data_IF_189409903631
#
_entry.id   IF_189409903631
#
_cell.length_a   1.000
_cell.length_b   1.000
_cell.length_c   1.000
_cell.angle_alpha   90.00
_cell.angle_beta   90.00
_cell.angle_gamma   90.00
#
_symmetry.space_group_name_H-M   'P 1'
#
loop_
_entity.id
_entity.type
_entity.pdbx_description
1 polymer ?
#
# COMPACT_ATOMS: atom_id res chain seq x y z
N UNK A 1 -12.37 36.23 -1.38
CA UNK A 1 -11.68 35.34 -1.48
C UNK A 1 -10.99 34.91 -2.78
N UNK A 2 -9.27 35.53 -3.40
CA UNK A 2 -9.12 35.13 -4.62
C UNK A 2 -9.22 33.60 -4.83
N UNK A 3 -10.23 33.57 -5.90
CA UNK A 3 -10.14 31.97 -6.88
C UNK A 3 -9.10 31.55 -7.65
N UNK A 4 -8.89 30.36 -7.88
CA UNK A 4 -7.99 29.96 -9.10
C UNK A 4 -8.40 31.04 -10.23
N UNK A 5 -7.44 30.81 -11.43
CA UNK A 5 -7.52 31.55 -12.36
C UNK A 5 -8.88 31.02 -13.13
N UNK A 6 -9.59 32.08 -13.67
CA UNK A 6 -11.58 31.45 -14.02
C UNK A 6 -11.30 31.04 -15.44
N UNK A 7 -10.10 31.13 -16.19
CA UNK A 7 -10.32 30.36 -17.09
C UNK A 7 -9.30 28.47 -16.97
N UNK A 8 -9.26 28.43 -15.59
CA UNK A 8 -8.43 26.91 -15.25
C UNK A 8 -10.10 25.73 -15.55
N UNK A 9 -10.66 26.46 -14.51
CA UNK A 9 -11.83 26.00 -14.30
C UNK A 9 -12.84 24.87 -15.61
N UNK A 10 -13.64 26.16 -16.36
CA UNK A 10 -13.63 25.32 -17.62
C UNK A 10 -12.40 24.44 -18.57
N UNK A 11 -11.21 24.47 -18.13
CA UNK A 11 -10.69 23.43 -19.01
C UNK A 11 -10.07 22.55 -18.47
N UNK A 12 -10.42 22.05 -17.23
CA UNK A 12 -10.63 21.31 -16.18
C UNK A 12 -11.91 20.52 -16.65
N UNK A 13 -12.73 21.11 -16.70
CA UNK A 13 -14.00 19.90 -16.58
C UNK A 13 -14.04 19.92 -18.15
N UNK A 14 -13.67 20.43 -19.16
CA UNK A 14 -13.26 19.96 -20.31
C UNK A 14 -12.78 18.89 -20.85
N UNK A 15 -11.51 19.01 -20.19
CA UNK A 15 -10.35 17.76 -20.17
C UNK A 15 -10.90 17.03 -19.37
N UNK A 16 -11.75 16.93 -18.21
CA UNK A 16 -12.02 15.57 -17.57
C UNK A 16 -13.52 14.98 -18.51
N UNK A 17 -13.82 15.46 -18.79
CA UNK A 17 -15.44 15.52 -19.69
C UNK A 17 -14.83 14.08 -21.39
N UNK A 18 -13.07 14.96 -21.78
CA UNK A 18 -12.72 13.83 -22.77
C UNK A 18 -11.91 12.75 -22.04
N UNK A 19 -11.52 12.93 -20.88
CA UNK A 19 -10.87 11.53 -20.01
C UNK A 19 -11.74 10.82 -19.64
N UNK A 20 -13.58 10.46 -19.62
CA UNK A 20 -14.01 9.97 -19.24
C UNK A 20 -14.07 8.85 -19.80
N UNK A 21 -13.93 8.22 -21.00
CA UNK A 21 -13.72 7.32 -21.62
C UNK A 21 -12.30 6.34 -21.17
N UNK A 22 -11.18 6.67 -20.33
CA UNK A 22 -10.38 6.26 -20.24
C UNK A 22 -10.62 6.10 -18.63
N UNK A 23 -11.38 6.75 -18.13
CA UNK A 23 -11.53 6.15 -16.60
C UNK A 23 -13.01 5.06 -16.77
N UNK A 24 -13.82 5.10 -17.32
CA UNK A 24 -14.58 4.02 -17.58
C UNK A 24 -13.28 2.70 -18.00
N UNK A 25 -12.71 3.06 -18.64
CA UNK A 25 -11.59 1.82 -19.04
C UNK A 25 -11.01 1.14 -17.67
N UNK A 26 -10.50 2.30 -16.87
CA UNK A 26 -9.54 2.30 -15.25
C UNK A 26 -10.49 1.85 -14.43
N UNK A 27 -12.19 2.14 -13.92
CA UNK A 27 -12.77 1.46 -13.36
C UNK A 27 -13.06 0.49 -13.87
N UNK A 28 -13.35 -0.65 -14.72
CA UNK A 28 -13.56 -1.56 -15.53
C UNK A 28 -12.80 -2.51 -14.84
N UNK A 29 -11.61 -2.10 -15.58
CA UNK A 29 -10.28 -2.96 -15.17
C UNK A 29 -10.12 -3.37 -13.47
N UNK A 30 -10.34 -2.45 -12.75
CA UNK A 30 -10.72 -2.30 -11.13
C UNK A 30 -11.47 -2.91 -11.01
N UNK A 31 -12.83 -2.96 -11.40
CA UNK A 31 -13.78 -3.80 -10.62
C UNK A 31 -13.58 -5.42 -11.37
N UNK A 32 -13.32 -5.71 -12.36
CA UNK A 32 -13.04 -6.68 -12.63
C UNK A 32 -11.63 -7.45 -11.82
N UNK A 33 -10.70 -7.08 -11.52
CA UNK A 33 -9.68 -7.50 -10.66
C UNK A 33 -10.34 -7.76 -9.16
N UNK A 34 -11.53 -6.88 -8.56
CA UNK A 34 -12.05 -7.29 -7.34
C UNK A 34 -12.99 -8.36 -7.71
N UNK A 35 -13.78 -8.63 -8.89
CA UNK A 35 -14.24 -9.99 -8.85
C UNK A 35 -12.94 -11.20 -8.92
N UNK A 36 -12.07 -11.10 -9.21
CA UNK A 36 -10.97 -12.12 -9.29
C UNK A 36 -10.60 -12.64 -8.19
N UNK A 37 -10.72 -11.53 -7.22
CA UNK A 37 -9.15 -11.16 -5.82
C UNK A 37 -10.28 -11.77 -4.60
N UNK A 38 -11.13 -10.97 -4.40
CA UNK A 38 -12.04 -10.88 -3.25
C UNK A 38 -13.11 -11.42 -3.25
N UNK A 39 -13.25 -11.89 -1.71
CA UNK A 39 -14.53 -12.51 -1.12
C UNK A 39 -15.47 -11.66 -0.70
N UNK A 40 -17.03 -12.05 -0.93
CA UNK A 40 -17.88 -11.27 -0.26
C UNK A 40 -17.67 -11.58 1.17
N UNK A 41 -17.75 -10.54 2.30
CA UNK A 41 -18.23 -9.83 3.74
C UNK A 41 -19.56 -10.06 3.80
N UNK A 42 -20.04 -10.30 5.40
CA UNK A 42 -21.09 -10.11 6.21
C UNK A 42 -20.50 -9.37 7.23
N UNK A 43 -21.46 -8.90 8.16
CA UNK A 43 -21.00 -8.51 9.65
C UNK A 43 -21.74 -9.12 10.71
N UNK A 44 -21.12 -9.88 11.69
CA UNK A 44 -21.25 -10.52 12.44
C UNK A 44 -21.76 -9.94 14.11
N UNK A 45 -23.08 -9.80 14.04
CA UNK A 45 -23.58 -9.31 15.49
C UNK A 45 -23.84 -10.18 16.49
N UNK A 46 -23.14 -11.24 15.87
CA UNK A 46 -23.15 -12.34 17.52
C UNK A 46 -23.41 -11.82 18.76
N UNK A 47 -22.10 -10.81 18.73
CA UNK A 47 -21.53 -10.29 20.06
C UNK A 47 -21.53 -9.06 20.33
N UNK A 48 -22.39 -7.52 19.81
CA UNK A 48 -22.86 -6.52 19.76
C UNK A 48 -23.92 -6.70 18.99
N UNK A 49 -24.57 -5.79 19.65
CA UNK A 49 -26.04 -5.26 19.04
C UNK A 49 -26.31 -4.42 17.30
N UNK A 50 -26.87 -5.25 16.85
CA UNK A 50 -27.27 -4.72 15.36
C UNK A 50 -27.58 -3.08 15.00
N UNK A 51 -27.74 -2.62 15.97
CA UNK A 51 -27.62 -1.12 16.18
C UNK A 51 -26.43 -0.59 16.93
N UNK A 52 -25.85 -1.11 16.92
CA UNK A 52 -24.35 -0.37 17.60
C UNK A 52 -23.01 0.15 16.27
N UNK A 53 -23.48 -0.46 14.83
CA UNK A 53 -23.07 -0.72 13.65
C UNK A 53 -21.54 -1.03 13.72
N UNK A 54 -21.13 -2.12 15.26
CA UNK A 54 -19.50 -2.15 15.44
C UNK A 54 -19.50 -3.85 15.96
N UNK A 55 -19.87 -4.47 15.13
CA UNK A 55 -19.70 -5.94 14.55
C UNK A 55 -18.68 -6.30 14.17
N UNK A 56 -18.70 -7.54 13.86
CA UNK A 56 -17.33 -8.55 13.23
C UNK A 56 -17.34 -8.41 11.73
N UNK A 57 -16.52 -8.09 10.97
CA UNK A 57 -17.02 -8.14 9.48
C UNK A 57 -16.05 -9.59 9.22
N UNK A 58 -16.54 -10.74 8.46
CA UNK A 58 -16.14 -11.68 8.59
C UNK A 58 -16.24 -12.39 7.29
N UNK A 59 -15.72 -13.14 6.31
CA UNK A 59 -14.79 -13.52 5.37
C UNK A 59 -16.36 -14.82 5.31
N UNK A 60 -17.33 -14.51 3.97
CA UNK A 60 -18.21 -15.69 3.47
C UNK A 60 -17.33 -16.60 3.15
N UNK A 61 -15.74 -16.61 2.34
CA UNK A 61 -15.15 -17.29 1.56
C UNK A 61 -16.26 -17.89 0.35
N UNK A 62 -17.26 -17.30 -0.08
CA UNK A 62 -17.97 -16.79 -1.33
C UNK A 62 -16.86 -15.75 -2.27
N UNK A 63 -17.01 -16.00 -3.39
CA UNK A 63 -16.23 -15.29 -4.70
C UNK A 63 -17.52 -14.27 -5.09
N UNK A 64 -17.05 -12.80 -5.22
CA UNK A 64 -18.11 -12.08 -5.59
C UNK A 64 -18.43 -12.56 -7.16
N UNK A 65 -19.63 -12.95 -7.82
CA UNK A 65 -20.15 -12.86 -8.71
C UNK A 65 -20.63 -11.78 -9.55
N UNK A 66 -20.79 -11.49 -10.60
CA UNK A 66 -21.79 -10.57 -11.61
C UNK A 66 -22.75 -10.34 -12.02
N UNK A 67 -23.41 -11.55 -11.51
CA UNK A 67 -25.13 -11.96 -11.66
C UNK A 67 -25.74 -11.48 -10.31
N UNK A 68 -25.13 -11.26 -9.46
CA UNK A 68 -25.41 -10.53 -7.88
C UNK A 68 -26.04 -9.01 -7.88
N UNK A 69 -25.25 -8.04 -8.77
CA UNK A 69 -25.41 -6.68 -9.21
C UNK A 69 -25.89 -6.37 -10.76
N UNK A 70 -26.71 -5.49 -10.90
CA UNK A 70 -27.28 -5.76 -11.77
C UNK A 70 -26.47 -4.15 -12.63
N UNK A 71 -26.12 -3.21 -11.57
CA UNK A 71 -25.47 -1.83 -11.43
C UNK A 71 -24.40 -1.57 -10.67
N UNK A 72 -23.52 -0.93 -10.93
CA UNK A 72 -22.18 -0.50 -10.38
C UNK A 72 -22.53 -0.35 -9.12
N UNK A 73 -24.07 0.74 -9.19
CA UNK A 73 -24.07 1.00 -7.78
C UNK A 73 -24.33 0.25 -6.71
N UNK A 74 -25.26 -0.72 -7.07
CA UNK A 74 -25.29 -1.82 -6.12
C UNK A 74 -24.23 -3.13 -5.57
N UNK A 75 -23.16 -3.16 -6.51
CA UNK A 75 -22.16 -3.53 -6.06
C UNK A 75 -20.84 -2.99 -5.16
N UNK A 76 -21.46 -1.41 -4.82
CA UNK A 76 -20.25 -0.42 -4.00
C UNK A 76 -21.16 -0.27 -2.71
N UNK A 77 -21.92 -1.22 -2.23
CA UNK A 77 -22.71 -1.11 -1.00
C UNK A 77 -21.88 -2.24 -0.64
N UNK A 78 -20.95 -3.78 -1.38
CA UNK A 78 -20.22 -4.38 -0.87
C UNK A 78 -19.50 -4.31 -0.12
N UNK A 79 -19.13 -4.54 1.62
CA UNK A 79 -17.82 -4.92 2.07
C UNK A 79 -16.79 -5.11 1.26
N UNK A 80 -15.42 -4.04 1.15
CA UNK A 80 -14.31 -4.34 0.72
C UNK A 80 -13.26 -5.51 1.55
N UNK A 81 -13.50 -5.87 2.76
CA UNK A 81 -13.23 -6.44 4.17
C UNK A 81 -12.36 -5.42 4.87
N UNK A 82 -12.28 -4.07 4.91
CA UNK A 82 -11.33 -2.88 5.94
C UNK A 82 -12.24 -2.54 6.73
N UNK A 83 -11.92 -2.30 7.57
CA UNK A 83 -12.32 -2.04 8.59
C UNK A 83 -11.47 -0.70 9.64
N UNK A 84 -12.40 0.60 10.07
CA UNK A 84 -11.28 1.46 10.52
C UNK A 84 -12.17 1.43 12.22
N UNK A 85 -11.27 2.26 12.81
CA UNK A 85 -11.76 2.46 14.15
C UNK A 85 -12.81 3.37 14.30
N UNK A 86 -14.13 3.36 14.59
CA UNK A 86 -15.19 4.11 15.12
C UNK A 86 -15.31 4.91 16.66
N UNK A 87 -15.20 6.09 16.89
CA UNK A 87 -15.71 6.35 17.73
C UNK A 87 -17.43 6.91 18.25
N UNK A 88 -17.90 6.28 17.63
CA UNK A 88 -19.25 6.58 17.79
C UNK A 88 -20.18 6.05 18.73
N UNK A 89 -19.78 4.88 19.31
CA UNK A 89 -19.85 4.45 21.01
C UNK A 89 -18.68 4.33 21.53
N UNK A 90 -17.29 5.05 21.38
CA UNK A 90 -16.36 4.83 22.05
C UNK A 90 -15.29 3.91 21.42
N UNK A 91 -15.57 2.87 21.10
CA UNK A 91 -14.88 1.47 21.04
C UNK A 91 -15.32 0.62 19.12
N UNK A 92 -16.44 1.09 18.50
CA UNK A 92 -16.76 0.26 17.40
C UNK A 92 -16.00 0.50 16.44
N UNK A 93 -16.22 -0.17 15.70
CA UNK A 93 -15.42 -0.56 13.52
C UNK A 93 -16.24 -0.01 13.14
N UNK A 94 -16.00 0.60 12.18
CA UNK A 94 -16.49 0.93 10.60
C UNK A 94 -16.42 0.54 9.45
N UNK A 95 -17.11 -0.67 9.22
CA UNK A 95 -16.61 -1.56 7.63
C UNK A 95 -16.93 -0.12 6.86
N UNK A 96 -16.04 -0.70 6.11
CA UNK A 96 -15.67 0.02 4.30
C UNK A 96 -16.41 -0.94 3.02
N UNK A 97 -16.83 -0.21 2.25
CA UNK A 97 -17.30 -1.02 1.40
C UNK A 97 -16.25 -0.27 0.24
N UNK A 98 -16.61 -0.45 -1.42
CA UNK A 98 -16.14 -0.76 -2.72
C UNK A 98 -16.64 0.67 -3.03
N UNK A 99 -17.68 1.11 -2.34
CA UNK A 99 -17.81 3.28 -2.42
C UNK A 99 -16.17 3.95 -2.06
N UNK A 100 -15.98 3.51 -0.66
CA UNK A 100 -14.74 4.12 -0.51
C UNK A 100 -13.26 3.93 -1.25
N UNK A 101 -13.20 3.06 -1.81
CA UNK A 101 -11.86 1.96 -3.31
C UNK A 101 -12.95 3.16 -3.95
N UNK A 102 -14.01 3.10 -4.73
CA UNK A 102 -14.26 3.90 -5.97
C UNK A 102 -13.93 5.14 -5.57
N UNK A 103 -13.93 6.07 -4.69
CA UNK A 103 -13.64 7.34 -4.22
C UNK A 103 -12.03 7.40 -4.54
N UNK A 104 -11.61 6.45 -4.24
CA UNK A 104 -9.55 6.57 -3.66
C UNK A 104 -9.17 6.66 -5.49
N UNK A 105 -9.90 5.37 -6.16
CA UNK A 105 -9.70 5.09 -7.78
C UNK A 105 -10.14 6.48 -8.65
N UNK A 106 -10.94 7.05 -8.28
CA UNK A 106 -11.54 8.68 -9.02
C UNK A 106 -10.66 9.31 -8.89
N UNK A 107 -10.26 9.54 -7.31
CA UNK A 107 -9.47 10.78 -7.06
C UNK A 107 -8.00 10.69 -7.39
N UNK A 108 -7.57 9.78 -7.71
CA UNK A 108 -6.13 9.14 -8.08
C UNK A 108 -6.22 9.41 -10.06
N UNK A 109 -7.27 9.02 -10.71
CA UNK A 109 -7.35 9.21 -11.85
C UNK A 109 -7.49 10.72 -11.87
N UNK A 110 -8.30 11.33 -11.54
CA UNK A 110 -8.50 13.05 -11.66
C UNK A 110 -7.25 13.88 -11.06
N UNK A 111 -6.75 13.27 -10.20
CA UNK A 111 -5.20 13.95 -9.99
C UNK A 111 -4.56 13.73 -11.08
N UNK A 112 -4.63 12.37 -11.20
CA UNK A 112 -3.31 12.34 -12.26
C UNK A 112 -3.79 12.66 -14.23
N UNK A 113 -4.94 13.12 -14.22
CA UNK A 113 -5.81 13.86 -15.68
C UNK A 113 -5.34 15.31 -15.31
N UNK A 114 -5.00 15.62 -14.13
CA UNK A 114 -5.07 17.36 -13.80
C UNK A 114 -3.45 17.61 -14.02
N UNK A 115 -2.73 16.85 -13.30
CA UNK A 115 -0.72 16.66 -13.79
C UNK A 115 -0.35 16.85 -15.12
N UNK A 116 -1.19 15.98 -16.01
CA UNK A 116 -1.21 15.87 -17.33
C UNK A 116 -1.85 17.16 -18.32
N UNK A 117 -2.89 17.73 -17.39
CA UNK A 117 -3.48 18.83 -17.86
C UNK A 117 -2.26 19.95 -17.87
N UNK A 118 -2.15 20.41 -16.60
CA UNK A 118 -0.98 21.38 -16.16
C UNK A 118 0.41 21.16 -16.61
N UNK A 119 0.80 20.12 -17.27
CA UNK A 119 1.56 19.77 -17.79
C UNK A 119 1.87 20.18 -19.28
N UNK A 120 0.30 20.88 -19.83
CA UNK A 120 0.45 21.04 -21.31
C UNK A 120 0.34 22.34 -21.30
N UNK A 121 0.03 23.35 -19.82
CA UNK A 121 0.02 24.77 -19.85
C UNK A 121 1.25 25.30 -20.74
N UNK A 122 1.11 26.79 -20.58
CA UNK A 122 2.18 27.24 -21.19
C UNK A 122 3.24 27.89 -19.57
N UNK A 123 4.26 28.70 -19.80
CA UNK A 123 4.20 28.95 -18.64
C UNK A 123 3.75 30.32 -17.99
N UNK A 124 3.23 31.07 -18.92
CA UNK A 124 2.31 32.25 -17.91
C UNK A 124 1.10 31.63 -17.02
N UNK A 125 0.45 30.82 -17.72
CA UNK A 125 -0.26 30.14 -17.03
C UNK A 125 -0.10 29.50 -15.66
N UNK A 126 1.00 28.59 -15.85
CA UNK A 126 1.49 27.80 -14.50
C UNK A 126 1.69 29.21 -13.69
N UNK A 127 2.37 30.28 -13.99
CA UNK A 127 2.71 31.03 -13.31
C UNK A 127 1.84 31.65 -12.66
N UNK A 128 0.74 32.16 -12.94
CA UNK A 128 -0.57 32.47 -12.50
C UNK A 128 -1.12 31.51 -11.47
N UNK A 129 -1.42 30.54 -12.06
CA UNK A 129 -1.84 29.65 -10.73
C UNK A 129 -1.01 29.18 -9.72
N UNK A 130 0.53 29.39 -9.98
CA UNK A 130 1.71 29.26 -8.75
C UNK A 130 1.52 30.50 -8.01
N UNK A 131 1.22 32.28 -8.22
CA UNK A 131 1.13 33.11 -7.50
C UNK A 131 0.02 32.77 -6.47
N UNK A 132 -1.43 32.34 -7.24
CA UNK A 132 -2.19 32.06 -6.51
C UNK A 132 -2.22 30.92 -5.25
N UNK A 133 -1.41 29.65 -5.79
CA UNK A 133 -0.99 28.90 -4.60
C UNK A 133 -0.32 29.67 -3.51
N UNK A 134 0.95 29.99 -3.50
CA UNK A 134 1.97 30.69 -2.94
C UNK A 134 1.41 31.67 -1.91
N UNK A 135 0.12 32.64 -2.18
CA UNK A 135 -0.83 33.48 -1.43
C UNK A 135 -2.02 33.03 -0.58
N UNK A 136 -2.10 31.60 -1.30
CA UNK A 136 -2.84 30.89 0.22
C UNK A 136 -2.77 30.54 1.17
N UNK A 137 -3.57 30.66 2.04
CA UNK A 137 -2.79 30.91 3.57
C UNK A 137 -2.96 29.10 4.26
N UNK A 138 -3.29 27.94 3.67
CA UNK A 138 -3.84 26.75 3.95
C UNK A 138 -2.75 25.96 3.03
N UNK A 139 -1.48 26.75 2.10
CA UNK A 139 -0.80 26.02 1.78
C UNK A 139 0.52 24.96 2.19
N UNK A 140 0.84 23.93 2.08
CA UNK A 140 1.81 23.04 2.44
C UNK A 140 3.56 23.93 1.58
N UNK A 141 3.88 24.29 3.12
CA UNK A 141 5.37 25.12 3.25
C UNK A 141 6.40 24.42 2.87
N UNK A 142 6.14 22.71 2.41
CA UNK A 142 6.94 21.85 2.08
C UNK A 142 7.26 21.66 0.49
N UNK A 143 6.20 21.78 -0.27
CA UNK A 143 6.18 21.28 -1.59
C UNK A 143 6.97 22.13 -2.54
N UNK A 144 7.30 22.11 -3.17
CA UNK A 144 8.24 22.38 -4.57
C UNK A 144 6.95 22.49 -5.88
N UNK A 145 6.77 24.23 -5.92
CA UNK A 145 5.63 24.50 -6.92
C UNK A 145 6.24 24.42 -8.01
N UNK A 146 7.36 24.09 -8.07
CA UNK A 146 8.46 24.42 -9.69
C UNK A 146 7.77 23.40 -10.53
N UNK A 147 7.33 21.97 -9.97
CA UNK A 147 6.70 20.72 -10.71
C UNK A 147 5.69 20.42 -10.58
N UNK A 148 4.82 20.03 -11.94
CA UNK A 148 3.31 20.39 -12.23
C UNK A 148 2.46 19.16 -10.92
N UNK A 149 3.57 18.02 -10.75
CA UNK A 149 2.74 17.24 -9.90
C UNK A 149 2.49 17.74 -8.46
N UNK A 150 3.05 18.40 -8.30
CA UNK A 150 3.33 19.20 -6.58
C UNK A 150 2.11 20.02 -6.99
N UNK A 151 2.18 20.85 -7.93
CA UNK A 151 0.90 22.38 -8.26
C UNK A 151 -0.74 21.36 -8.24
N UNK A 152 -0.62 20.51 -8.86
CA UNK A 152 -1.82 19.10 -8.86
C UNK A 152 -2.39 18.56 -7.51
N UNK A 153 -1.36 18.11 -6.65
CA UNK A 153 -1.70 17.79 -4.81
C UNK A 153 -1.42 18.82 -4.46
N UNK A 154 -1.32 20.13 -4.89
CA UNK A 154 -1.41 21.24 -3.69
C UNK A 154 -3.08 21.71 -4.24
N UNK A 155 -3.05 21.77 -5.42
CA UNK A 155 -4.90 22.12 -5.73
C UNK A 155 -5.65 21.21 -5.09
N UNK A 156 -5.62 20.31 -5.13
CA UNK A 156 -5.91 18.55 -4.18
C UNK A 156 -5.98 19.49 -2.75
N UNK A 157 -5.01 18.77 -2.36
CA UNK A 157 -5.19 19.21 -0.71
C UNK A 157 -5.96 20.46 0.09
N UNK A 158 -5.92 21.87 -0.71
CA UNK A 158 -6.27 23.16 -0.44
C UNK A 158 -7.80 23.39 -0.53
N UNK A 159 -8.41 21.98 -1.34
CA UNK A 159 -9.66 22.10 -2.18
C UNK A 159 -10.09 23.74 -2.57
N UNK A 160 -9.05 24.00 -3.63
CA UNK A 160 -8.72 25.20 -3.98
C UNK A 160 -10.12 25.52 -4.96
N UNK A 161 -9.75 24.25 -5.74
CA UNK A 161 -10.49 24.33 -7.10
C UNK A 161 -12.47 23.86 -6.50
N UNK A 162 -13.26 24.25 -6.41
CA UNK A 162 -14.50 23.99 -6.45
C UNK A 162 -15.25 22.91 -7.02
N UNK A 163 -15.03 23.38 -8.21
CA UNK A 163 -15.24 22.03 -9.35
C UNK A 163 -14.47 20.52 -9.43
N UNK A 164 -13.42 20.41 -8.39
CA UNK A 164 -12.79 19.27 -8.41
C UNK A 164 -14.15 18.10 -7.29
N UNK A 165 -14.06 18.40 -6.53
CA UNK A 165 -15.57 17.50 -5.85
C UNK A 165 -16.94 17.02 -6.80
N UNK A 166 -17.51 18.19 -6.96
CA UNK A 166 -18.27 18.42 -8.00
C UNK A 166 -18.07 17.07 -9.58
N UNK A 167 -16.71 17.15 -9.96
CA UNK A 167 -16.31 16.32 -10.85
C UNK A 167 -16.19 14.79 -10.49
N UNK A 168 -15.59 14.68 -9.08
CA UNK A 168 -15.37 13.42 -8.63
C UNK A 168 -16.82 12.97 -8.35
N UNK A 169 -18.17 13.76 -7.91
CA UNK A 169 -19.32 12.99 -7.80
C UNK A 169 -19.69 12.79 -8.97
N UNK A 170 -19.43 13.69 -10.15
CA UNK A 170 -20.30 13.59 -11.38
C UNK A 170 -19.45 12.82 -12.31
N UNK A 171 -18.46 12.31 -12.06
CA UNK A 171 -17.91 10.82 -12.76
C UNK A 171 -18.13 9.78 -12.36
N UNK A 172 -18.34 9.55 -10.19
CA UNK A 172 -19.08 8.42 -9.67
C UNK A 172 -20.41 8.54 -10.28
N UNK A 173 -21.16 9.06 -10.44
CA UNK A 173 -22.71 8.87 -10.31
C UNK A 173 -22.83 8.26 -11.92
N UNK A 174 -22.05 8.96 -12.53
CA UNK A 174 -22.39 8.55 -14.04
C UNK A 174 -21.90 7.27 -14.32
N UNK A 175 -20.72 6.81 -13.69
CA UNK A 175 -19.89 5.48 -13.47
C UNK A 175 -20.94 4.02 -13.04
N UNK A 176 -20.94 4.82 -11.80
CA UNK A 176 -22.22 3.92 -11.05
C UNK A 176 -23.68 3.19 -11.88
N UNK A 177 -24.28 3.94 -13.07
CA UNK A 177 -25.41 3.71 -13.45
C UNK A 177 -25.18 2.18 -14.36
N UNK A 178 -23.70 1.87 -14.74
CA UNK A 178 -23.40 0.88 -16.02
C UNK A 178 -23.81 0.15 -15.58
N UNK A 179 -23.97 -1.08 -16.13
CA UNK A 179 -24.23 -2.35 -15.73
C UNK A 179 -22.94 -3.47 -15.50
N UNK A 180 -23.39 -3.97 -14.43
CA UNK A 180 -21.82 -4.65 -14.11
C UNK A 180 -20.99 -5.60 -14.66
N UNK A 181 -22.29 -6.18 -15.76
CA UNK A 181 -21.53 -7.45 -16.36
C UNK A 181 -20.61 -6.57 -17.75
N UNK A 182 -21.29 -5.47 -18.18
CA UNK A 182 -20.37 -4.79 -19.25
C UNK A 182 -19.14 -4.43 -18.60
N UNK A 183 -18.94 -3.87 -17.11
CA UNK A 183 -18.01 -3.17 -17.12
C UNK A 183 -16.92 -4.48 -17.11
N UNK A 184 -17.59 -5.77 -16.18
CA UNK A 184 -16.42 -6.87 -15.83
C UNK A 184 -15.63 -7.30 -17.26
N UNK A 185 -16.65 -7.78 -18.16
CA UNK A 185 -16.40 -7.91 -19.67
C UNK A 185 -15.48 -6.94 -20.09
N UNK A 186 -15.46 -5.66 -19.69
CA UNK A 186 -14.22 -4.76 -20.47
C UNK A 186 -13.48 -5.10 -20.13
N UNK A 187 -13.20 -5.05 -18.52
CA UNK A 187 -11.76 -5.06 -17.49
C UNK A 187 -11.26 -6.54 -17.68
N UNK A 188 -11.77 -7.28 -17.52
CA UNK A 188 -11.63 -8.99 -17.47
C UNK A 188 -10.18 -9.47 -18.29
N UNK A 189 -9.80 -8.93 -19.43
CA UNK A 189 -8.39 -9.30 -20.16
C UNK A 189 -7.45 -8.86 -19.21
N UNK A 190 -7.58 -7.55 -18.91
CA UNK A 190 -6.24 -6.97 -17.83
C UNK A 190 -6.38 -7.42 -16.72
N UNK A 191 -7.32 -8.02 -16.22
CA UNK A 191 -7.87 -8.41 -14.47
C UNK A 191 -7.03 -9.70 -14.25
N UNK A 192 -7.10 -10.52 -15.03
CA UNK A 192 -6.60 -11.94 -15.28
C UNK A 192 -4.92 -11.45 -16.10
N UNK A 193 -4.61 -11.13 -16.69
CA UNK A 193 -2.84 -10.70 -16.53
C UNK A 193 -2.69 -10.05 -16.04
N UNK A 194 -3.12 -9.30 -15.05
CA UNK A 194 -2.52 -8.84 -13.72
C UNK A 194 -2.68 -10.06 -12.85
N UNK A 195 -3.41 -10.97 -12.02
CA UNK A 195 -3.71 -11.71 -11.13
C UNK A 195 -2.82 -13.04 -11.46
N UNK A 196 -2.33 -12.91 -12.92
CA UNK A 196 -1.87 -13.86 -13.50
C UNK A 196 -0.03 -13.42 -12.95
N UNK A 197 0.33 -12.59 -13.76
CA UNK A 197 1.49 -11.73 -13.41
C UNK A 197 1.67 -11.71 -11.53
N UNK A 198 0.78 -11.23 -10.65
CA UNK A 198 0.79 -11.02 -9.24
C UNK A 198 0.93 -12.48 -8.13
N UNK A 199 0.09 -13.47 -9.22
CA UNK A 199 -0.03 -14.73 -8.41
C UNK A 199 1.37 -15.76 -8.63
N UNK A 200 2.24 -15.18 -9.91
CA UNK A 200 3.59 -15.59 -10.23
C UNK A 200 4.92 -15.57 -9.41
N UNK A 201 4.85 -14.26 -9.81
CA UNK A 201 5.66 -13.17 -8.20
C UNK A 201 5.50 -13.55 -7.22
N UNK A 202 4.19 -13.98 -6.40
CA UNK A 202 4.35 -14.03 -5.13
C UNK A 202 4.81 -15.77 -5.02
N UNK A 203 4.57 -16.43 -5.91
CA UNK A 203 5.01 -17.82 -6.12
C UNK A 203 6.71 -17.70 -6.03
N UNK A 204 7.47 -17.30 -6.96
CA UNK A 204 8.73 -17.21 -6.75
C UNK A 204 9.71 -16.32 -5.17
N UNK A 205 8.89 -15.37 -4.98
CA UNK A 205 9.08 -14.72 -3.57
C UNK A 205 9.17 -15.81 -2.52
N UNK A 206 7.42 -16.66 -2.47
CA UNK A 206 7.71 -17.76 -1.72
C UNK A 206 8.92 -18.77 -1.70
N UNK A 207 9.20 -18.79 -2.73
CA UNK A 207 10.13 -20.24 -3.16
C UNK A 207 11.44 -19.65 -3.03
N UNK A 208 12.05 -18.32 -2.71
CA UNK A 208 12.93 -17.54 -2.66
C UNK A 208 13.20 -16.93 -1.16
N UNK A 209 11.94 -16.81 -0.91
CA UNK A 209 12.23 -17.39 1.11
C UNK A 209 12.23 -18.55 1.64
N UNK A 210 11.72 -19.78 0.75
CA UNK A 210 12.00 -20.91 1.58
C UNK A 210 13.43 -21.46 1.63
N UNK A 211 14.18 -21.14 0.23
CA UNK A 211 15.16 -21.50 -0.23
C UNK A 211 16.21 -20.62 0.75
N UNK A 212 15.86 -19.81 1.75
CA UNK A 212 16.16 -18.25 2.39
C UNK A 212 16.37 -19.09 3.94
N UNK A 213 15.39 -19.32 4.14
CA UNK A 213 14.77 -20.22 5.39
C UNK A 213 15.88 -21.17 5.58
N UNK A 214 15.81 -22.20 4.45
CA UNK A 214 16.53 -23.56 4.71
C UNK A 214 18.09 -23.20 4.45
N UNK A 215 18.58 -22.03 3.95
CA UNK A 215 20.34 -21.72 4.12
C UNK A 215 20.20 -20.85 5.08
N UNK A 216 19.52 -20.46 6.42
CA UNK A 216 19.77 -19.67 7.26
C UNK A 216 19.42 -20.87 8.13
N UNK A 217 18.70 -21.53 7.98
CA UNK A 217 18.56 -22.87 9.18
C UNK A 217 20.00 -23.90 9.59
N UNK A 218 20.71 -23.57 8.20
CA UNK A 218 22.01 -24.74 7.73
C UNK A 218 22.85 -24.23 8.19
N UNK A 219 23.03 -23.01 8.24
CA UNK A 219 23.95 -21.44 8.65
C UNK A 219 23.72 -21.29 10.07
N UNK A 220 22.84 -21.68 10.48
CA UNK A 220 22.20 -21.32 12.47
C UNK A 220 22.87 -22.63 12.93
N UNK A 221 22.62 -23.82 12.29
CA UNK A 221 22.87 -24.89 12.72
C UNK A 221 24.59 -25.46 12.63
N UNK A 222 25.10 -24.80 12.11
CA UNK A 222 26.73 -24.51 11.76
C UNK A 222 27.23 -23.67 12.95
N UNK A 223 26.73 -22.30 13.06
CA UNK A 223 26.61 -21.42 14.30
C UNK A 223 26.70 -21.90 15.56
N UNK A 224 25.86 -22.71 15.74
CA UNK A 224 25.42 -23.75 16.99
C UNK A 224 26.24 -24.99 16.84
N UNK A 225 26.75 -25.71 16.42
CA UNK A 225 27.95 -26.49 16.58
C UNK A 225 29.24 -25.79 16.75
N UNK A 226 29.52 -25.48 15.92
CA UNK A 226 31.38 -24.36 16.40
C UNK A 226 31.17 -23.88 17.23
N UNK A 227 30.10 -23.20 17.70
CA UNK A 227 30.11 -22.42 18.69
C UNK A 227 30.34 -23.30 20.33
N UNK A 228 29.63 -24.93 20.39
CA UNK A 228 29.40 -25.42 21.33
C UNK A 228 31.13 -26.43 20.87
N UNK A 229 31.39 -26.51 19.90
CA UNK A 229 32.70 -27.11 19.57
C UNK A 229 33.77 -26.16 20.44
N UNK A 230 33.60 -24.76 20.23
CA UNK A 230 34.77 -23.95 20.09
C UNK A 230 34.77 -23.65 22.34
N UNK A 231 33.35 -23.43 22.58
CA UNK A 231 33.47 -22.79 23.98
C UNK A 231 33.26 -24.19 25.13
N UNK A 232 32.88 -25.37 24.77
CA UNK A 232 32.11 -26.69 25.68
C UNK A 232 30.68 -26.25 26.11
N UNK A 233 30.34 -25.45 25.53
CA UNK A 233 28.55 -24.74 25.68
C UNK A 233 27.79 -24.28 25.21
N UNK A 234 26.25 -24.77 24.73
CA UNK A 234 25.23 -24.81 24.18
C UNK A 234 24.83 -23.19 24.26
N UNK A 235 24.43 -22.27 22.90
CA UNK A 235 24.33 -21.15 22.71
C UNK A 235 22.77 -20.84 23.57
N UNK A 236 22.68 -19.62 24.72
CA UNK A 236 21.43 -19.63 24.92
C UNK A 236 20.54 -19.49 24.39
N UNK A 237 19.02 -19.64 24.84
CA UNK A 237 18.18 -19.76 23.56
C UNK A 237 17.81 -18.24 23.25
N UNK A 238 17.64 -17.24 23.91
CA UNK A 238 18.12 -16.20 23.47
C UNK A 238 19.01 -15.70 23.67
N UNK A 239 19.94 -15.06 22.13
CA UNK A 239 21.03 -13.80 22.92
C UNK A 239 20.35 -12.48 23.15
N UNK A 240 21.15 -12.37 24.42
CA UNK A 240 21.00 -10.83 24.27
C UNK A 240 22.45 -10.03 25.11
N UNK A 241 21.99 -8.68 24.23
CA UNK A 241 23.43 -7.89 24.34
C UNK A 241 24.40 -7.89 24.85
N UNK A 242 24.05 -7.73 26.11
CA UNK A 242 25.78 -7.80 27.08
C UNK A 242 26.36 -9.74 26.56
N UNK A 243 25.70 -10.58 26.36
CA UNK A 243 26.57 -11.50 25.87
C UNK A 243 27.04 -11.65 24.42
N UNK A 244 26.00 -10.99 23.62
CA UNK A 244 26.65 -10.31 22.05
C UNK A 244 27.48 -9.61 22.58
N UNK A 245 28.10 -8.76 22.86
CA UNK A 245 29.26 -7.79 22.92
C UNK A 245 30.41 -8.44 23.27
N UNK A 246 30.35 -9.34 23.96
CA UNK A 246 31.46 -9.97 25.02
C UNK A 246 31.81 -11.07 24.41
N UNK A 247 31.33 -11.78 23.79
CA UNK A 247 31.40 -13.42 23.68
C UNK A 247 30.62 -13.63 21.82
N UNK A 248 29.81 -13.48 21.57
CA UNK A 248 29.15 -13.98 20.43
C UNK A 248 29.79 -13.14 19.38
N UNK A 249 29.44 -11.60 19.51
CA UNK A 249 30.26 -10.98 18.34
C UNK A 249 31.66 -11.15 17.62
N UNK A 250 32.44 -11.10 18.53
CA UNK A 250 33.84 -11.22 18.12
C UNK A 250 34.02 -13.08 18.06
N UNK A 251 33.04 -13.59 18.23
CA UNK A 251 33.22 -15.08 17.48
C UNK A 251 32.91 -15.19 16.21
N UNK A 252 31.43 -14.59 15.78
CA UNK A 252 30.91 -14.50 14.58
C UNK A 252 31.96 -13.62 13.08
N UNK A 253 33.10 -12.58 14.24
CA UNK A 253 33.67 -11.95 13.10
C UNK A 253 34.52 -13.12 13.24
N UNK A 254 35.19 -13.98 14.10
CA UNK A 254 36.19 -14.99 13.63
C UNK A 254 35.85 -16.24 12.11
N UNK A 255 34.36 -16.14 12.63
CA UNK A 255 34.29 -17.14 12.01
C UNK A 255 33.84 -16.27 10.43
N UNK A 256 33.79 -15.49 10.25
CA UNK A 256 34.09 -14.66 8.99
C UNK A 256 35.14 -14.59 8.58
N UNK A 257 36.06 -14.93 9.53
CA UNK A 257 37.44 -14.79 8.90
C UNK A 257 38.06 -16.28 8.31
N UNK A 258 37.10 -17.46 9.18
CA UNK A 258 37.52 -18.44 8.39
C UNK A 258 36.25 -19.07 7.56
N UNK A 259 35.53 -17.77 6.79
CA UNK A 259 35.02 -18.02 5.48
C UNK A 259 33.54 -17.78 5.25
N UNK A 260 32.94 -17.69 6.42
CA UNK A 260 31.56 -17.60 6.56
C UNK A 260 30.79 -16.56 6.12
N UNK A 261 30.16 -16.57 4.86
CA UNK A 261 29.81 -15.10 4.35
C UNK A 261 29.18 -14.03 5.06
N UNK A 262 28.87 -13.03 5.30
CA UNK A 262 28.69 -11.85 6.07
C UNK A 262 26.82 -11.75 6.07
N UNK A 263 26.81 -12.04 4.61
CA UNK A 263 25.37 -12.58 4.20
C UNK A 263 24.48 -13.55 4.75
N UNK A 264 25.33 -14.85 5.36
CA UNK A 264 24.64 -15.82 6.13
C UNK A 264 24.50 -15.46 7.50
N UNK A 265 25.61 -14.68 8.03
CA UNK A 265 25.34 -14.02 9.40
C UNK A 265 24.05 -13.61 9.46
N UNK A 266 23.83 -12.26 8.47
CA UNK A 266 22.85 -11.24 8.40
C UNK A 266 21.28 -12.14 8.12
N UNK A 267 21.40 -13.84 7.71
CA UNK A 267 20.32 -14.47 6.98
C UNK A 267 19.61 -14.91 8.25
N UNK A 268 20.83 -15.42 9.50
CA UNK A 268 20.17 -15.46 10.42
C UNK A 268 18.94 -15.18 11.54
N UNK A 269 19.55 -13.48 11.46
CA UNK A 269 19.10 -12.70 12.40
C UNK A 269 17.50 -12.20 11.72
N UNK A 270 17.53 -12.68 9.51
CA UNK A 270 16.07 -12.62 9.87
C UNK A 270 14.97 -13.43 9.95
N UNK A 271 15.65 -15.02 9.96
CA UNK A 271 14.91 -16.06 10.31
C UNK A 271 14.79 -16.81 11.49
N UNK A 272 15.29 -16.64 12.21
CA UNK A 272 16.19 -16.71 13.90
C UNK A 272 15.96 -15.70 14.49
N UNK A 273 14.72 -14.72 14.60
CA UNK A 273 14.25 -13.74 14.82
C UNK A 273 14.06 -14.20 16.53
N UNK A 274 13.76 -14.84 17.15
CA UNK A 274 13.23 -15.48 18.47
C UNK A 274 14.32 -15.88 19.13
N UNK A 275 16.16 -16.30 18.63
CA UNK A 275 16.99 -16.47 18.80
C UNK A 275 17.93 -15.30 19.43
N UNK A 276 17.28 -14.18 19.10
CA UNK A 276 17.97 -13.22 19.88
C UNK A 276 16.74 -11.30 20.21
N UNK A 277 17.62 -10.94 21.20
CA UNK A 277 16.44 -9.97 21.04
C UNK A 277 16.58 -8.99 20.15
N UNK A 278 15.68 -8.18 20.24
CA UNK A 278 15.49 -7.21 19.42
C UNK A 278 16.88 -6.05 18.89
N UNK A 279 17.29 -5.72 19.75
CA UNK A 279 18.64 -4.78 20.09
C UNK A 279 20.33 -5.71 19.11
N UNK A 280 19.82 -6.83 19.17
CA UNK A 280 20.62 -8.11 18.99
C UNK A 280 20.67 -7.81 17.26
N UNK A 281 19.38 -8.28 16.88
CA UNK A 281 18.47 -8.97 15.58
C UNK A 281 18.79 -7.53 15.08
N UNK A 282 18.72 -5.76 15.04
CA UNK A 282 19.10 -5.00 14.49
C UNK A 282 20.82 -5.09 13.95
N UNK A 283 21.65 -5.50 15.41
CA UNK A 283 23.00 -5.34 14.79
C UNK A 283 23.62 -6.31 13.98
N UNK A 284 22.72 -7.52 13.96
CA UNK A 284 23.12 -8.40 13.30
C UNK A 284 22.42 -8.59 11.46
N UNK A 285 21.59 -7.65 12.00
CA UNK A 285 20.73 -7.39 10.21
C UNK A 285 21.73 -6.87 9.49
N UNK A 286 22.32 -6.13 10.08
CA UNK A 286 23.53 -4.78 9.78
C UNK A 286 25.01 -5.38 9.96
N UNK A 287 25.32 -6.78 10.18
CA UNK A 287 26.46 -6.99 10.51
C UNK A 287 27.19 -6.94 9.23
N UNK A 288 28.41 -6.43 9.75
CA UNK A 288 29.42 -5.73 8.62
C UNK A 288 30.85 -6.23 8.97
N UNK A 289 32.11 -7.08 8.68
CA UNK A 289 33.39 -6.42 8.65
C UNK A 289 33.81 -6.09 8.58
N UNK A 290 34.88 -4.91 9.42
CA UNK A 290 35.72 -3.95 9.15
C UNK A 290 37.07 -4.38 9.10
N UNK A 291 37.62 -4.74 8.32
CA UNK A 291 39.10 -5.31 8.40
C UNK A 291 40.01 -4.34 9.19
N UNK A 292 39.67 -3.22 9.56
CA UNK A 292 40.50 -1.85 10.09
C UNK A 292 39.68 -2.26 11.62
N UNK A 293 38.78 -2.56 12.07
CA UNK A 293 38.47 -2.68 13.15
C UNK A 293 39.42 -3.77 14.36
N UNK A 294 40.33 -4.41 14.34
CA UNK A 294 41.19 -5.11 15.33
C UNK A 294 40.92 -4.46 16.68
N UNK A 295 40.30 -5.83 17.41
CA UNK A 295 40.72 -5.02 19.59
C UNK A 295 41.79 -4.39 19.71
#
# INVERSE_FOLDING_TARGET
>A
MDTLPTWLEPQVKAHMEKAFPRYFDHIAKWMAYQFLTKNKYEVDHNLDPPWDSSGRLISTNQNLQTEDYQTLEQFLEEYNGNSLPSFVSGCGLSHQTFAADLERETSQFIGDELYNLLSQLNQQQLDEIKTFLLNNPYRSEDLDLTMPENIAYEIFITDTLECYWNIIIAMQERIALFEIALLYKRGISTATERFAKEHEEKKQRNEQLKKQHIKASQTWSKIERLYQVRFGETLPFSIEMPFYKTQFHPWLLSLQTEGMAETEIQMTAKFYCHSFSNSVRHHLSSFRFDPNHRP
#
